data_IF_755858469807
#
_entry.id   IF_755858469807
#
_cell.length_a   1.000
_cell.length_b   1.000
_cell.length_c   1.000
_cell.angle_alpha   90.00
_cell.angle_beta   90.00
_cell.angle_gamma   90.00
#
_symmetry.space_group_name_H-M   'P 1'
#
loop_
_entity.id
_entity.type
_entity.pdbx_description
1 polymer ?
#
# COMPACT_ATOMS: atom_id res chain seq x y z
N UNK A 1 -17.58 22.04 6.47
CA UNK A 1 -16.31 21.81 5.55
C UNK A 1 -17.26 21.33 4.05
N UNK A 2 -16.50 21.79 3.07
CA UNK A 2 -17.16 21.83 1.82
C UNK A 2 -15.89 21.37 0.70
N UNK A 3 -15.53 20.25 0.62
CA UNK A 3 -14.22 19.74 -0.59
C UNK A 3 -14.73 20.29 -2.10
N UNK A 4 -13.71 20.63 -2.45
CA UNK A 4 -13.45 20.55 -4.07
C UNK A 4 -13.71 19.26 -4.46
N UNK A 5 -13.66 19.07 -5.99
CA UNK A 5 -13.80 17.92 -6.79
C UNK A 5 -12.93 16.82 -6.63
N UNK A 6 -11.84 17.28 -6.38
CA UNK A 6 -10.50 16.83 -6.75
C UNK A 6 -10.36 16.30 -4.97
N UNK A 7 -10.68 17.10 -3.82
CA UNK A 7 -10.60 16.63 -2.98
C UNK A 7 -11.87 15.97 -2.27
N UNK A 8 -12.62 15.27 -2.99
CA UNK A 8 -13.99 14.16 -2.73
C UNK A 8 -13.01 13.02 -3.22
N UNK A 9 -12.93 13.20 -4.39
CA UNK A 9 -12.02 11.69 -4.95
C UNK A 9 -11.02 11.51 -4.53
N UNK A 10 -9.74 12.43 -4.15
CA UNK A 10 -8.26 11.74 -3.65
C UNK A 10 -7.99 11.85 -2.26
N UNK A 11 -9.30 13.10 -1.34
CA UNK A 11 -8.99 13.44 0.01
C UNK A 11 -8.65 14.70 0.23
N UNK A 12 -8.90 15.18 1.37
CA UNK A 12 -8.56 16.76 2.30
C UNK A 12 -6.74 16.91 1.44
N UNK A 13 -6.78 18.39 0.60
CA UNK A 13 -5.45 18.32 0.60
C UNK A 13 -4.25 18.65 1.61
N UNK A 14 -5.34 19.14 3.00
CA UNK A 14 -4.65 19.62 4.26
C UNK A 14 -3.90 18.26 4.78
N UNK A 15 -4.46 17.15 4.67
CA UNK A 15 -4.25 15.82 4.93
C UNK A 15 -2.50 14.99 4.20
N UNK A 16 -3.44 15.52 2.63
CA UNK A 16 -2.49 14.53 1.90
C UNK A 16 -0.89 15.76 2.07
N UNK A 17 -0.78 16.77 2.50
CA UNK A 17 0.22 17.80 2.49
C UNK A 17 1.17 17.71 4.02
N UNK A 18 -0.05 16.96 5.08
CA UNK A 18 0.48 16.12 6.58
C UNK A 18 1.06 15.16 6.06
N UNK A 19 0.71 14.51 5.24
CA UNK A 19 1.39 12.73 5.44
C UNK A 19 2.61 12.66 4.57
N UNK A 20 2.86 14.02 3.46
CA UNK A 20 4.03 13.89 2.90
C UNK A 20 5.39 13.19 3.37
N UNK A 21 5.85 14.20 4.57
CA UNK A 21 6.95 14.08 5.58
C UNK A 21 7.25 12.94 6.24
N UNK A 22 5.68 12.66 6.51
CA UNK A 22 5.29 11.64 7.09
C UNK A 22 5.50 10.07 6.39
N UNK A 23 5.63 10.28 5.07
CA UNK A 23 5.59 9.09 4.17
C UNK A 23 7.44 9.18 4.10
N UNK A 24 7.80 9.83 3.93
CA UNK A 24 9.24 10.07 3.61
C UNK A 24 10.00 9.83 4.80
N UNK A 25 9.72 9.78 5.91
CA UNK A 25 10.35 9.32 7.27
C UNK A 25 10.14 7.15 7.12
N UNK A 26 8.93 7.08 6.05
CA UNK A 26 8.73 5.38 5.95
C UNK A 26 9.83 4.98 4.66
N UNK A 27 10.21 6.06 4.07
CA UNK A 27 11.23 5.59 2.97
C UNK A 27 10.67 5.69 1.80
N UNK A 28 9.11 6.08 1.58
CA UNK A 28 8.49 6.81 0.51
C UNK A 28 8.22 8.13 0.18
N UNK A 29 9.07 8.33 -0.82
CA UNK A 29 9.13 10.06 -2.01
C UNK A 29 8.12 9.59 -2.90
N UNK A 30 6.83 10.82 -2.96
CA UNK A 30 6.23 10.74 -3.24
C UNK A 30 5.24 12.44 -3.67
N UNK A 31 4.67 12.48 -4.83
CA UNK A 31 4.22 13.89 -5.14
C UNK A 31 3.03 13.75 -4.26
N UNK A 32 2.44 14.84 -4.04
CA UNK A 32 0.85 15.16 -3.42
C UNK A 32 -0.01 14.73 -4.35
N UNK A 33 -0.07 14.78 -5.57
CA UNK A 33 -0.67 14.06 -6.88
C UNK A 33 -0.87 12.68 -7.15
N UNK A 34 -0.09 11.44 -6.69
CA UNK A 34 0.16 10.80 -5.99
C UNK A 34 -0.89 9.61 -5.30
N UNK A 35 -1.10 10.42 -4.13
CA UNK A 35 -1.63 10.08 -3.05
C UNK A 35 -2.98 9.74 -3.35
N UNK A 36 -3.64 9.46 -2.85
CA UNK A 36 -4.97 8.93 -2.30
C UNK A 36 -5.50 8.55 -1.05
N UNK A 37 -6.47 9.09 -0.34
CA UNK A 37 -7.11 8.79 1.04
C UNK A 37 -8.19 8.10 0.88
N UNK A 38 -7.96 6.59 1.60
CA UNK A 38 -9.33 5.81 1.84
C UNK A 38 -9.33 5.14 3.37
N UNK A 39 -10.48 4.55 3.18
CA UNK A 39 -11.15 3.79 4.15
C UNK A 39 -10.13 2.81 4.28
N UNK A 40 -9.39 2.72 5.23
CA UNK A 40 -8.80 1.81 5.71
C UNK A 40 -8.03 0.94 3.85
N UNK A 41 -7.06 -0.07 4.31
CA UNK A 41 -6.08 -0.98 3.39
C UNK A 41 -7.74 -1.23 2.73
N UNK A 42 -8.78 -1.83 3.26
CA UNK A 42 -9.71 -3.32 2.32
C UNK A 42 -10.15 -2.56 0.93
N UNK A 43 -10.57 -0.72 1.20
CA UNK A 43 -11.10 -0.35 0.47
C UNK A 43 -10.09 -0.09 -0.89
N UNK A 44 -8.73 -0.15 -0.14
CA UNK A 44 -8.03 0.39 -1.44
C UNK A 44 -7.42 -1.19 -2.04
N UNK A 45 -7.38 -2.24 -1.35
CA UNK A 45 -7.07 -3.29 -1.98
C UNK A 45 -8.33 -3.79 -3.18
N UNK A 46 -9.98 -3.75 -2.85
CA UNK A 46 -10.63 -4.29 -3.33
C UNK A 46 -11.08 -2.98 -4.90
N UNK A 47 -10.48 -1.58 -4.93
CA UNK A 47 -10.64 -1.02 -5.62
C UNK A 47 -9.34 -1.51 -6.77
N UNK A 48 -8.04 -1.59 -6.50
CA UNK A 48 -6.93 -1.82 -6.88
C UNK A 48 -7.05 -3.47 -8.01
N UNK A 49 -7.82 -4.16 -7.05
CA UNK A 49 -7.82 -5.46 -8.00
C UNK A 49 -8.92 -5.69 -9.06
N UNK A 50 -9.92 -4.75 -9.09
CA UNK A 50 -10.84 -3.68 -9.93
C UNK A 50 -10.00 -3.49 -10.80
N UNK A 51 -9.31 -2.61 -10.63
CA UNK A 51 -8.63 -1.67 -11.80
C UNK A 51 -7.82 -2.30 -12.21
N UNK A 52 -6.95 -3.16 -11.80
CA UNK A 52 -5.72 -4.12 -12.56
C UNK A 52 -6.13 -4.98 -13.02
N UNK A 53 -7.17 -5.77 -14.01
CA UNK A 53 -7.63 -6.49 -14.57
C UNK A 53 -6.85 -7.20 -15.69
N UNK A 54 -7.29 -8.29 -16.09
CA UNK A 54 -6.97 -9.38 -17.10
C UNK A 54 -5.86 -10.33 -17.08
N UNK A 55 -5.79 -10.60 -15.99
CA UNK A 55 -4.71 -11.35 -15.82
C UNK A 55 -4.80 -12.03 -14.61
N UNK A 56 -3.83 -13.67 -14.09
CA UNK A 56 -3.89 -13.48 -12.65
C UNK A 56 -3.17 -12.17 -11.72
N UNK A 57 -3.59 -12.73 -10.44
CA UNK A 57 -2.84 -12.06 -9.22
C UNK A 57 -1.95 -13.05 -8.61
N UNK A 58 -0.84 -12.64 -8.07
CA UNK A 58 0.30 -13.24 -7.21
C UNK A 58 0.12 -12.94 -6.29
N UNK A 59 0.17 -14.06 -5.27
CA UNK A 59 -0.38 -13.97 -3.89
C UNK A 59 1.16 -14.42 -3.02
N UNK A 60 1.46 -14.35 -2.06
CA UNK A 60 2.30 -15.10 -1.36
C UNK A 60 1.55 -15.94 -0.31
N UNK A 61 2.51 -17.07 -0.06
CA UNK A 61 1.43 -18.08 0.76
C UNK A 61 2.89 -18.46 2.30
N UNK A 62 1.97 -18.07 3.29
CA UNK A 62 1.19 -17.54 3.37
C UNK A 62 1.28 -15.84 3.39
N UNK A 63 0.14 -15.30 3.89
CA UNK A 63 -0.42 -13.91 3.26
C UNK A 63 -1.53 -13.40 4.27
N UNK A 64 -1.75 -12.21 4.16
CA UNK A 64 -2.87 -11.52 4.89
C UNK A 64 -4.33 -12.33 4.45
N UNK A 65 -5.01 -12.75 5.31
CA UNK A 65 -6.13 -13.17 5.27
C UNK A 65 -7.40 -13.06 4.75
N UNK A 66 -7.70 -11.52 4.57
CA UNK A 66 -8.72 -10.48 4.01
C UNK A 66 -8.02 -10.99 2.17
N UNK A 67 -6.73 -10.26 2.15
CA UNK A 67 -6.47 -10.82 0.76
C UNK A 67 -6.75 -12.01 0.17
N UNK A 68 -6.53 -13.18 0.36
CA UNK A 68 -7.40 -14.41 0.12
C UNK A 68 -8.59 -14.81 -0.07
N UNK A 69 -9.25 -13.53 0.83
CA UNK A 69 -10.69 -13.95 0.76
C UNK A 69 -11.02 -13.07 -0.56
N UNK A 70 -10.87 -11.88 -0.55
CA UNK A 70 -10.97 -10.76 -1.35
C UNK A 70 -11.01 -11.43 -2.64
N UNK A 71 -9.85 -11.50 -2.98
CA UNK A 71 -9.30 -12.30 -4.68
C UNK A 71 -10.55 -13.62 -4.82
N UNK A 72 -10.83 -14.18 -3.89
CA UNK A 72 -11.88 -15.37 -4.10
C UNK A 72 -13.14 -14.65 -4.30
N UNK A 73 -13.68 -14.12 -3.37
CA UNK A 73 -15.11 -13.14 -3.44
C UNK A 73 -15.05 -12.37 -4.71
N UNK A 74 -14.30 -11.69 -5.29
CA UNK A 74 -14.21 -11.45 -6.28
C UNK A 74 -14.15 -12.08 -7.87
N UNK A 75 -13.94 -13.31 -7.57
CA UNK A 75 -13.54 -14.52 -8.56
C UNK A 75 -12.44 -14.14 -9.55
N UNK A 76 -11.36 -13.37 -9.00
CA UNK A 76 -10.37 -13.27 -9.98
C UNK A 76 -9.41 -14.64 -9.67
N UNK A 77 -8.99 -14.63 -10.48
CA UNK A 77 -8.15 -16.41 -10.91
C UNK A 77 -6.38 -15.49 -9.97
N UNK A 78 -5.88 -16.44 -9.61
CA UNK A 78 -4.89 -16.24 -8.42
C UNK A 78 -3.59 -17.09 -8.31
N UNK A 79 -2.71 -17.04 -8.06
CA UNK A 79 -1.84 -18.44 -7.75
C UNK A 79 -1.11 -18.24 -6.42
N UNK A 80 0.23 -18.75 -5.56
CA UNK A 80 0.61 -18.24 -4.70
C UNK A 80 1.92 -18.64 -5.04
N UNK A 81 3.12 -17.98 -4.12
CA UNK A 81 4.83 -18.09 -3.81
C UNK A 81 4.53 -18.31 -2.45
N UNK A 82 5.27 -19.43 -2.46
CA UNK A 82 5.56 -19.64 -0.86
C UNK A 82 6.49 -18.64 0.09
N UNK A 83 6.14 -17.95 0.89
CA UNK A 83 7.16 -16.72 1.69
C UNK A 83 7.66 -17.60 2.70
N UNK A 84 9.35 -17.73 2.79
CA UNK A 84 10.11 -18.39 3.73
C UNK A 84 10.30 -17.62 5.27
N UNK A 85 10.10 -18.71 6.02
CA UNK A 85 10.21 -17.93 7.60
C UNK A 85 11.36 -17.15 7.91
N UNK A 86 12.49 -17.31 6.84
CA UNK A 86 13.20 -16.58 7.42
C UNK A 86 13.08 -14.67 6.76
N UNK A 87 11.93 -14.67 6.12
CA UNK A 87 11.38 -13.49 5.36
C UNK A 87 11.46 -13.11 4.22
N UNK A 88 12.30 -14.19 3.43
CA UNK A 88 12.37 -14.26 1.86
C UNK A 88 11.49 -14.99 1.09
N UNK A 89 11.84 -14.85 -0.12
CA UNK A 89 11.09 -15.37 -1.37
C UNK A 89 11.98 -16.15 -2.47
N UNK A 90 11.76 -17.27 -3.04
CA UNK A 90 12.67 -17.94 -4.19
C UNK A 90 12.36 -16.74 -5.38
N UNK A 91 13.44 -16.07 -5.69
CA UNK A 91 14.01 -14.93 -6.76
C UNK A 91 13.21 -15.68 -8.06
N UNK A 92 14.46 -16.76 -8.17
CA UNK A 92 13.92 -17.40 -9.36
C UNK A 92 12.82 -17.67 -9.96
N UNK A 93 12.10 -18.33 -8.65
CA UNK A 93 10.81 -18.93 -8.66
C UNK A 93 9.51 -17.53 -9.55
N UNK A 94 9.82 -16.59 -8.67
CA UNK A 94 9.23 -15.10 -8.49
C UNK A 94 9.55 -15.21 -10.36
N UNK A 95 10.73 -14.78 -10.70
CA UNK A 95 11.35 -14.43 -12.02
C UNK A 95 10.33 -15.20 -13.26
N UNK A 96 10.42 -16.32 -12.81
CA UNK A 96 9.55 -17.56 -13.75
C UNK A 96 8.33 -17.19 -13.55
N UNK A 97 7.22 -16.58 -13.06
CA UNK A 97 6.35 -16.57 -12.63
C UNK A 97 5.89 -15.23 -13.33
N UNK A 98 6.58 -14.51 -13.37
CA UNK A 98 6.55 -12.62 -14.57
C UNK A 98 6.93 -13.38 -15.38
N UNK A 99 8.07 -13.96 -16.19
CA UNK A 99 8.31 -14.07 -17.28
C UNK A 99 6.99 -15.16 -17.77
N UNK A 100 6.03 -15.59 -17.42
CA UNK A 100 5.56 -16.17 -17.92
C UNK A 100 4.02 -15.31 -18.61
N UNK A 101 4.14 -14.38 -17.85
CA UNK A 101 3.45 -13.38 -18.97
C UNK A 101 1.50 -13.47 -18.32
N UNK A 102 2.00 -14.45 -17.47
CA UNK A 102 0.47 -14.72 -16.96
C UNK A 102 -0.20 -13.80 -15.82
N UNK A 103 0.27 -13.20 -14.87
CA UNK A 103 0.50 -12.12 -14.31
C UNK A 103 0.42 -10.70 -14.53
N UNK A 104 -0.50 -9.93 -13.37
CA UNK A 104 -0.89 -8.51 -13.96
C UNK A 104 -0.43 -7.89 -12.39
N UNK A 105 -0.43 -8.78 -11.69
CA UNK A 105 -0.40 -8.04 -10.24
C UNK A 105 0.37 -8.95 -9.26
N UNK A 106 1.33 -8.56 -8.66
CA UNK A 106 1.70 -9.43 -7.26
C UNK A 106 1.38 -8.57 -5.75
N UNK A 107 0.58 -8.78 -4.68
CA UNK A 107 0.21 -8.41 -3.48
C UNK A 107 1.49 -9.34 -2.84
N UNK A 108 2.33 -8.51 -1.76
CA UNK A 108 3.68 -8.72 -1.07
C UNK A 108 3.37 -7.58 0.11
N UNK A 109 3.92 -8.46 1.72
CA UNK A 109 4.32 -7.18 2.79
C UNK A 109 5.43 -7.53 2.67
N UNK A 110 6.29 -6.60 2.48
CA UNK A 110 7.82 -6.35 2.46
C UNK A 110 8.54 -6.02 3.60
N UNK A 111 7.64 -5.41 4.60
CA UNK A 111 8.39 -5.70 6.13
C UNK A 111 7.39 -5.95 7.04
N UNK A 112 7.66 -6.88 8.23
CA UNK A 112 6.93 -7.69 9.38
C UNK A 112 5.45 -8.32 8.58
N UNK A 113 6.27 -8.86 7.42
CA UNK A 113 5.04 -9.69 7.38
C UNK A 113 4.04 -10.69 8.32
N UNK A 114 2.97 -10.61 7.68
CA UNK A 114 1.83 -10.99 8.22
C UNK A 114 1.13 -12.38 7.62
N UNK A 115 1.61 -13.43 8.10
CA UNK A 115 1.03 -13.36 9.84
C UNK A 115 2.91 -14.32 10.28
N UNK A 116 4.01 -14.24 9.01
CA UNK A 116 5.28 -14.63 9.75
C UNK A 116 6.11 -13.60 10.38
N UNK A 117 5.94 -12.78 10.11
CA UNK A 117 7.08 -11.65 11.02
C UNK A 117 8.12 -11.00 10.50
N UNK A 118 8.67 -11.66 9.02
CA UNK A 118 10.22 -11.73 8.73
C UNK A 118 9.90 -10.30 7.71
N UNK A 119 11.09 -10.12 7.30
CA UNK A 119 11.06 -8.79 6.31
C UNK A 119 11.99 -9.29 5.18
N UNK A 120 11.82 -8.67 3.78
CA UNK A 120 12.54 -8.55 2.62
C UNK A 120 14.28 -8.09 3.36
N UNK A 121 15.22 -8.79 2.92
CA UNK A 121 16.72 -8.10 2.75
C UNK A 121 16.43 -7.08 1.58
N UNK A 122 17.34 -5.79 1.49
CA UNK A 122 17.09 -4.85 0.85
C UNK A 122 17.72 -5.54 -0.49
N UNK A 123 18.53 -6.28 -0.52
CA UNK A 123 19.11 -7.11 -2.06
C UNK A 123 17.72 -7.67 -2.76
N UNK A 124 17.14 -8.75 -1.86
CA UNK A 124 15.77 -9.28 -2.17
C UNK A 124 14.86 -7.90 -3.05
N UNK A 125 14.51 -6.97 -2.32
CA UNK A 125 13.46 -5.39 -2.45
C UNK A 125 13.75 -4.84 -3.84
N UNK A 126 15.21 -4.70 -3.78
CA UNK A 126 15.82 -4.19 -5.22
C UNK A 126 15.61 -4.98 -6.35
N UNK A 127 15.35 -6.77 -6.12
CA UNK A 127 15.25 -7.77 -7.16
C UNK A 127 14.09 -7.44 -7.50
N UNK A 128 13.02 -7.88 -6.82
CA UNK A 128 12.05 -7.98 -7.17
C UNK A 128 11.42 -6.20 -7.55
N UNK A 129 11.64 -5.50 -7.47
CA UNK A 129 11.30 -4.28 -8.25
C UNK A 129 11.99 -4.13 -9.59
N UNK A 130 13.57 -4.69 -9.93
CA UNK A 130 13.83 -4.87 -10.70
C UNK A 130 12.97 -6.04 -11.92
N UNK A 131 12.79 -7.25 -11.30
CA UNK A 131 11.81 -8.34 -11.89
C UNK A 131 10.38 -7.06 -12.77
N UNK A 132 9.65 -6.85 -11.46
CA UNK A 132 8.22 -6.37 -11.94
C UNK A 132 8.34 -4.91 -12.95
N UNK A 133 10.10 -4.32 -12.93
CA UNK A 133 9.51 -3.82 -14.36
C UNK A 133 10.20 -4.59 -15.34
N UNK A 134 11.17 -5.53 -15.52
CA UNK A 134 11.41 -5.84 -16.73
C UNK A 134 9.86 -7.01 -17.20
N UNK A 135 9.21 -7.28 -16.40
CA UNK A 135 8.02 -7.95 -17.22
C UNK A 135 6.80 -7.50 -16.42
N UNK A 136 6.37 -6.00 -16.31
CA UNK A 136 5.80 -5.40 -16.55
C UNK A 136 4.53 -5.52 -15.67
N UNK A 137 5.08 -5.95 -14.15
CA UNK A 137 3.79 -6.70 -13.47
C UNK A 137 3.72 -5.41 -12.38
N UNK A 138 2.47 -4.97 -11.68
CA UNK A 138 2.30 -4.34 -10.58
C UNK A 138 2.92 -4.69 -9.26
N UNK A 139 3.15 -4.01 -8.38
CA UNK A 139 3.39 -4.81 -7.03
C UNK A 139 2.34 -3.66 -6.00
N UNK A 140 1.67 -4.12 -5.23
CA UNK A 140 0.78 -3.73 -4.39
C UNK A 140 1.99 -3.98 -3.06
N UNK A 141 2.43 -3.51 -2.43
CA UNK A 141 3.25 -3.15 -1.21
C UNK A 141 2.29 -3.09 0.00
N UNK A 142 1.92 -3.57 0.72
CA UNK A 142 1.12 -3.66 2.16
C UNK A 142 1.53 -3.09 3.12
N UNK A 143 1.94 -1.88 3.64
CA UNK A 143 3.45 -1.66 4.55
C UNK A 143 2.22 -1.37 6.14
N UNK A 144 1.57 -1.86 6.75
CA UNK A 144 0.85 -1.29 7.57
C UNK A 144 1.40 -1.71 9.02
N UNK A 145 2.69 -2.05 8.86
CA UNK A 145 4.02 -1.87 10.00
C UNK A 145 4.67 -0.66 10.31
N UNK A 146 4.71 0.40 9.00
CA UNK A 146 5.68 0.81 8.85
C UNK A 146 6.14 1.93 10.01
N UNK A 147 5.02 2.34 10.59
CA UNK A 147 5.57 3.34 12.05
C UNK A 147 6.46 2.31 13.20
N UNK A 148 6.47 1.04 12.57
CA UNK A 148 7.56 0.06 13.77
C UNK A 148 8.83 -0.31 13.53
N UNK A 149 8.93 0.52 11.87
CA UNK A 149 10.45 0.13 11.35
C UNK A 149 11.48 0.39 12.38
N UNK A 150 12.30 -0.04 12.38
CA UNK A 150 13.98 0.35 12.69
C UNK A 150 15.07 0.47 12.30
N UNK A 151 15.74 1.12 12.00
CA UNK A 151 16.72 1.39 11.20
C UNK A 151 16.42 2.05 9.79
N UNK A 152 17.43 1.80 9.27
CA UNK A 152 17.46 2.41 7.62
C UNK A 152 16.75 1.22 6.69
N UNK A 153 15.52 0.28 6.89
CA UNK A 153 15.02 -0.52 6.35
C UNK A 153 13.73 0.04 5.66
N UNK A 154 14.27 0.35 4.01
CA UNK A 154 13.52 1.05 3.07
C UNK A 154 12.37 -0.16 2.87
N UNK A 155 11.36 0.55 2.35
CA UNK A 155 10.42 -0.39 1.44
C UNK A 155 10.64 -0.69 -0.34
N UNK A 156 9.93 -1.43 -0.92
CA UNK A 156 10.02 -1.68 -1.75
C UNK A 156 9.71 -0.07 -2.98
N UNK A 157 8.72 0.32 -2.50
CA UNK A 157 8.73 1.66 -3.09
C UNK A 157 9.78 2.85 -2.96
N UNK A 158 11.01 2.53 -2.01
CA UNK A 158 12.24 3.20 -2.43
C UNK A 158 13.12 2.68 -3.53
N UNK A 159 12.72 1.79 -4.32
CA UNK A 159 13.38 1.51 -5.45
C UNK A 159 13.16 1.56 -6.78
N UNK A 160 11.49 1.56 -6.90
CA UNK A 160 10.57 2.17 -7.48
C UNK A 160 10.83 3.32 -8.81
N UNK A 161 11.79 3.17 -9.90
CA UNK A 161 11.79 4.04 -10.50
C UNK A 161 11.37 4.14 -11.74
N UNK A 162 10.05 3.11 -12.38
CA UNK A 162 9.73 3.31 -13.40
C UNK A 162 7.81 2.86 -12.78
N UNK A 163 7.58 3.21 -12.05
CA UNK A 163 6.01 3.32 -11.13
C UNK A 163 5.38 2.29 -11.32
N UNK A 164 5.97 0.67 -10.57
CA UNK A 164 5.37 0.00 -10.88
C UNK A 164 4.60 -0.82 -9.07
N UNK A 165 5.22 -0.06 -8.04
CA UNK A 165 5.07 -0.44 -6.76
C UNK A 165 3.98 0.58 -6.69
N UNK A 166 2.79 0.17 -6.14
CA UNK A 166 1.37 0.34 -5.18
C UNK A 166 1.34 0.44 -3.97
N UNK A 167 2.04 1.44 -2.97
CA UNK A 167 2.26 1.71 -2.08
C UNK A 167 0.85 1.55 -0.59
N UNK A 168 0.64 1.23 -0.43
CA UNK A 168 -0.77 0.98 0.61
C UNK A 168 -0.29 0.59 2.20
N UNK A 169 -0.94 1.65 2.69
CA UNK A 169 -0.43 1.89 4.24
C UNK A 169 -1.93 2.07 5.30
N UNK A 170 -2.24 1.27 5.99
CA UNK A 170 -3.48 1.73 7.07
C UNK A 170 -2.51 2.56 8.43
N UNK A 171 -3.58 3.29 8.68
CA UNK A 171 -2.93 3.77 10.01
C UNK A 171 -3.53 3.29 11.33
N UNK A 172 -4.29 2.43 10.89
CA UNK A 172 -5.46 1.90 12.41
C UNK A 172 -4.21 1.20 13.04
N UNK A 173 -3.11 0.42 12.97
CA UNK A 173 -2.08 0.26 13.49
C UNK A 173 -1.77 1.10 14.85
N UNK A 174 -1.60 1.80 13.88
CA UNK A 174 -0.62 3.08 15.48
C UNK A 174 -1.61 3.64 16.26
N UNK A 175 -2.88 4.39 15.62
CA UNK A 175 -3.88 5.15 15.78
C UNK A 175 -4.68 4.08 17.11
N UNK A 176 -6.02 4.28 16.12
CA UNK A 176 -6.98 3.54 16.69
C UNK A 176 -8.08 2.48 15.26
N UNK A 177 -8.47 1.06 15.58
CA UNK A 177 -8.86 0.65 14.32
C UNK A 177 -10.05 1.47 13.67
N UNK A 178 -10.82 2.02 14.73
CA UNK A 178 -12.32 2.12 14.63
C UNK A 178 -11.56 4.37 13.36
N UNK A 179 -10.37 4.54 13.57
CA UNK A 179 -10.16 5.69 12.62
C UNK A 179 -10.23 5.63 10.96
N UNK A 180 -10.17 3.99 10.74
CA UNK A 180 -10.25 3.57 9.54
C UNK A 180 -10.17 4.56 7.94
N UNK A 181 -8.83 5.21 8.67
CA UNK A 181 -7.62 6.04 7.59
C UNK A 181 -6.82 5.10 6.87
N UNK A 182 -6.62 4.94 5.55
CA UNK A 182 -5.41 4.41 5.24
C UNK A 182 -4.82 5.61 3.81
N UNK A 183 -3.81 5.18 3.45
CA UNK A 183 -3.29 6.13 2.07
C UNK A 183 -3.12 4.95 1.36
N UNK A 184 -2.95 5.55 -0.44
CA UNK A 184 -2.53 4.95 -1.06
C UNK A 184 -1.95 5.65 -2.09
N UNK A 185 -0.32 5.56 -2.48
CA UNK A 185 0.64 5.83 -3.11
C UNK A 185 0.74 5.00 -4.68
N UNK A 186 -0.03 6.43 -5.38
CA UNK A 186 0.12 5.46 -6.74
C UNK A 186 0.83 5.81 -8.20
N UNK A 187 1.35 5.08 -9.02
CA UNK A 187 2.02 5.35 -10.62
C UNK A 187 0.90 6.37 -10.92
N UNK A 188 1.32 7.54 -11.83
CA UNK A 188 0.53 8.49 -11.96
C UNK A 188 -0.51 8.12 -12.85
N UNK A 189 -0.54 6.71 -14.06
CA UNK A 189 -1.77 6.57 -14.93
C UNK A 189 -2.52 6.36 -14.14
N UNK A 190 -2.48 5.82 -12.89
CA UNK A 190 -3.75 4.60 -12.13
C UNK A 190 -3.93 6.08 -10.65
N UNK A 191 -3.83 7.14 -10.63
CA UNK A 191 -4.41 7.77 -9.72
C UNK A 191 -5.37 8.16 -10.41
N UNK A 192 -6.05 8.51 -10.82
CA UNK A 192 -7.49 9.10 -11.72
C UNK A 192 -8.20 7.76 -11.59
N UNK A 193 -8.41 6.67 -12.38
CA UNK A 193 -8.93 5.85 -12.85
C UNK A 193 -9.41 5.49 -11.20
N UNK A 194 -8.50 4.92 -10.45
CA UNK A 194 -8.31 4.40 -8.76
C UNK A 194 -9.26 5.62 -7.84
N UNK A 195 -9.38 6.83 -7.88
CA UNK A 195 -10.00 8.30 -7.63
C UNK A 195 -11.63 8.14 -8.11
N UNK A 196 -11.47 7.95 -9.42
CA UNK A 196 -13.01 7.77 -9.77
C UNK A 196 -13.94 7.01 -9.76
N UNK A 197 -13.10 5.03 -9.03
CA UNK A 197 -13.88 4.27 -8.81
C UNK A 197 -14.17 4.53 -7.08
N UNK A 198 -13.05 4.78 -6.22
CA UNK A 198 -13.22 5.79 -4.82
C UNK A 198 -14.69 6.47 -4.41
N UNK A 199 -14.15 7.27 -5.47
CA UNK A 199 -15.55 8.49 -5.20
C UNK A 199 -17.00 7.75 -5.25
N UNK A 200 -17.44 6.81 -6.72
CA UNK A 200 -18.40 6.09 -6.35
C UNK A 200 -19.00 4.96 -5.42
N UNK A 201 -17.86 4.96 -4.81
CA UNK A 201 -17.68 4.05 -3.07
C UNK A 201 -18.44 4.67 -2.06
N UNK A 202 -17.70 5.40 -1.96
CA UNK A 202 -17.30 6.99 -0.67
C UNK A 202 -17.30 8.03 -1.25
N UNK A 203 -18.39 8.74 -1.59
CA UNK A 203 -18.65 10.17 -2.16
C UNK A 203 -17.54 11.60 -1.02
N UNK A 204 -18.39 11.52 0.08
CA UNK A 204 -17.85 12.37 0.75
C UNK A 204 -16.84 11.73 2.17
N UNK A 205 -15.73 11.00 1.48
CA UNK A 205 -14.62 10.01 2.49
C UNK A 205 -14.71 10.72 3.68
N UNK A 206 -15.25 10.16 4.91
CA UNK A 206 -15.01 10.56 6.39
C UNK A 206 -14.30 11.80 6.52
N UNK A 207 -15.12 12.60 6.35
CA UNK A 207 -14.36 13.84 5.90
C UNK A 207 -13.57 14.38 7.44
N UNK A 208 -14.68 14.29 8.51
CA UNK A 208 -14.62 14.26 10.29
C UNK A 208 -13.17 13.80 10.66
N UNK A 209 -13.21 12.28 10.15
CA UNK A 209 -11.72 11.69 10.20
C UNK A 209 -10.34 12.03 9.90
N UNK A 210 -10.33 12.79 8.38
CA UNK A 210 -9.47 13.22 8.10
C UNK A 210 -9.00 14.58 8.86
N UNK A 211 -9.84 15.25 8.89
CA UNK A 211 -9.56 16.56 9.79
C UNK A 211 -9.18 16.15 10.20
N UNK A 212 -9.47 15.56 12.20
CA UNK A 212 -9.08 14.86 12.82
C UNK A 212 -7.85 14.40 13.31
N UNK A 213 -7.37 13.50 12.53
CA UNK A 213 -6.48 13.07 11.67
C UNK A 213 -4.96 14.39 11.39
N UNK A 214 -5.48 15.40 10.08
CA UNK A 214 -4.42 16.61 9.96
C UNK A 214 -4.23 17.16 11.23
N UNK A 215 -5.63 17.79 12.42
CA UNK A 215 -4.86 18.21 13.39
C UNK A 215 -4.11 17.79 14.02
N UNK A 216 -4.19 15.98 14.70
CA UNK A 216 -3.32 15.88 15.02
C UNK A 216 -2.18 15.34 14.94
N UNK A 217 -1.59 15.21 13.36
CA UNK A 217 -0.42 15.67 12.36
C UNK A 217 0.10 16.76 13.17
N UNK A 218 -0.46 18.09 12.58
CA UNK A 218 0.36 19.03 12.62
C UNK A 218 0.17 19.59 14.16
N UNK A 219 -0.43 19.33 14.85
CA UNK A 219 -0.22 19.63 16.82
C UNK A 219 1.07 18.95 16.77
N UNK A 220 1.90 18.18 16.15
CA UNK A 220 2.59 16.91 16.80
C UNK A 220 2.37 15.96 17.89
N UNK A 221 1.26 15.64 17.97
CA UNK A 221 0.38 14.83 18.99
C UNK A 221 0.94 13.44 18.24
N UNK A 222 0.52 13.22 16.54
CA UNK A 222 0.42 12.06 16.32
C UNK A 222 2.46 11.05 16.19
N UNK A 223 3.34 12.04 16.16
CA UNK A 223 4.76 12.02 16.38
C UNK A 223 4.86 11.58 17.95
N UNK A 224 4.58 12.34 18.90
CA UNK A 224 4.72 11.81 20.57
C UNK A 224 3.81 10.75 20.44
N UNK A 225 2.41 10.49 19.92
CA UNK A 225 2.15 8.91 20.34
C UNK A 225 3.00 7.74 19.70
N UNK A 226 3.47 8.09 18.23
CA UNK A 226 4.23 6.84 17.63
C UNK A 226 5.35 6.86 18.19
N UNK A 227 6.30 7.33 18.75
CA UNK A 227 6.89 7.49 19.98
C UNK A 227 7.09 6.73 20.92
N UNK A 228 5.47 6.96 21.79
CA UNK A 228 5.34 5.89 22.64
C UNK A 228 4.65 4.68 22.22
N UNK A 229 4.42 4.86 21.18
CA UNK A 229 3.63 2.80 21.33
C UNK A 229 5.39 2.12 20.25
N UNK A 230 6.74 2.62 19.75
CA UNK A 230 7.90 2.14 19.88
C UNK A 230 8.69 1.64 20.59
N UNK A 231 8.44 2.59 21.93
CA UNK A 231 9.26 2.39 22.14
C UNK A 231 8.93 1.23 23.81
#
# INVERSE_FOLDING_TARGET
LKLTKEEQASGMSELIQALIPILEEYGVYATKEQLVITTGTQQALYILLQLIQGKKVLLEQPTYARMNELVKHLNIPYETIARQMDGEIDLNRLEELFASGEFSLFYTISRFHNPLGGSYSEATKKKIVELASKYSVYIIEDDYMADFVEGNATPLHYYDMDGRVIYVKSFSSILFSALKIGIVVLPKELVEPFAMRKLWMDYDSNVMMQKTFTLFIENGMFLKHRKEMVE
#
